data_IF_724906574276
#
_entry.id   IF_724906574276
#
_cell.length_a   1.000
_cell.length_b   1.000
_cell.length_c   1.000
_cell.angle_alpha   90.00
_cell.angle_beta   90.00
_cell.angle_gamma   90.00
#
_symmetry.space_group_name_H-M   'P 1'
#
loop_
_entity.id
_entity.type
_entity.pdbx_description
1 polymer ?
#
# COMPACT_ATOMS: atom_id res chain seq x y z
N UNK A 1 -21.24 2.08 -1.59
CA UNK A 1 -20.65 4.11 -1.67
C UNK A 1 -19.37 4.36 -1.72
N UNK A 2 -18.60 4.66 -2.50
CA UNK A 2 -16.98 5.12 -2.20
C UNK A 2 -17.13 6.02 -1.23
N UNK A 3 -15.39 5.76 -0.24
CA UNK A 3 -15.07 6.78 0.44
C UNK A 3 -14.19 8.01 -0.43
N UNK A 4 -14.91 8.82 -0.47
CA UNK A 4 -13.82 9.94 -0.86
C UNK A 4 -13.37 11.16 0.62
N UNK A 5 -12.25 10.90 0.71
CA UNK A 5 -11.11 11.57 1.82
C UNK A 5 -9.97 13.04 1.01
N UNK A 6 -10.19 14.23 1.09
CA UNK A 6 -9.40 14.78 0.66
C UNK A 6 -7.91 14.57 1.33
N UNK A 7 -6.54 15.17 0.60
CA UNK A 7 -5.62 14.91 1.43
C UNK A 7 -5.67 16.00 2.19
N UNK A 8 -4.68 16.38 3.54
CA UNK A 8 -3.57 15.57 3.70
C UNK A 8 -4.24 13.89 4.39
N UNK A 9 -4.05 12.71 3.99
CA UNK A 9 -4.55 11.80 4.81
C UNK A 9 -3.46 11.57 6.39
N UNK A 10 -4.39 10.93 6.73
CA UNK A 10 -4.02 10.60 8.23
C UNK A 10 -3.71 8.98 8.26
N UNK A 11 -3.00 8.58 9.09
CA UNK A 11 -3.59 6.92 9.26
C UNK A 11 -4.99 6.28 9.33
N UNK A 12 -5.66 7.26 10.51
CA UNK A 12 -7.18 7.15 10.74
C UNK A 12 -7.93 7.05 9.58
N UNK A 13 -7.82 8.11 8.56
CA UNK A 13 -8.10 8.09 7.06
C UNK A 13 -7.76 6.99 6.26
N UNK A 14 -6.69 6.39 6.46
CA UNK A 14 -6.03 5.43 5.52
C UNK A 14 -7.24 4.03 6.00
N UNK A 15 -6.50 4.24 7.29
CA UNK A 15 -7.33 2.62 7.89
C UNK A 15 -8.89 2.46 7.52
N UNK A 16 -9.96 3.37 7.80
CA UNK A 16 -10.77 3.79 7.54
C UNK A 16 -11.21 3.83 5.62
N UNK A 17 -10.40 4.35 5.13
CA UNK A 17 -10.79 3.46 3.32
C UNK A 17 -10.34 2.24 3.45
N UNK A 18 -8.91 1.68 4.07
CA UNK A 18 -9.32 0.22 3.79
C UNK A 18 -10.10 -0.82 4.20
N UNK A 19 -11.09 -0.60 5.79
CA UNK A 19 -11.81 -1.19 6.45
C UNK A 19 -13.01 -1.05 5.15
N UNK A 20 -13.71 -0.23 4.49
CA UNK A 20 -14.64 0.24 3.57
C UNK A 20 -14.50 -0.36 2.37
N UNK A 21 -13.10 -0.49 1.29
CA UNK A 21 -13.06 -0.78 0.34
C UNK A 21 -11.92 -2.34 0.25
N UNK A 22 -11.76 -2.97 1.81
CA UNK A 22 -11.01 -4.05 1.48
C UNK A 22 -11.29 -5.31 0.48
N UNK A 23 -12.74 -5.54 0.68
CA UNK A 23 -13.30 -6.65 -0.32
C UNK A 23 -13.06 -6.14 -1.87
N UNK A 24 -13.54 -5.13 -2.11
CA UNK A 24 -13.78 -4.53 -3.01
C UNK A 24 -12.58 -4.25 -3.90
N UNK A 25 -11.98 -3.46 -3.47
CA UNK A 25 -10.48 -3.02 -3.93
C UNK A 25 -9.13 -3.76 -3.32
N UNK A 26 -8.98 -3.54 -2.10
CA UNK A 26 -7.55 -4.20 -1.87
C UNK A 26 -7.67 -5.51 -1.93
N UNK A 27 -8.78 -6.10 -1.86
CA UNK A 27 -8.59 -7.49 -1.19
C UNK A 27 -7.97 -8.50 -2.79
N UNK A 28 -8.13 -7.89 -3.77
CA UNK A 28 -7.62 -8.06 -5.29
C UNK A 28 -6.10 -8.30 -5.32
N UNK A 29 -5.63 -7.59 -4.74
CA UNK A 29 -3.93 -7.02 -4.50
C UNK A 29 -3.47 -8.09 -3.19
N UNK A 30 -3.99 -8.16 -2.40
CA UNK A 30 -3.87 -8.19 -0.58
C UNK A 30 -4.56 -9.91 -0.57
N UNK A 31 -4.28 -10.58 0.32
CA UNK A 31 -5.11 -11.26 0.92
C UNK A 31 -6.76 -11.04 1.66
N UNK A 32 -7.40 -11.46 1.20
CA UNK A 32 -8.94 -11.24 2.03
C UNK A 32 -8.81 -11.27 3.75
N UNK A 33 -7.92 -12.59 3.96
CA UNK A 33 -8.18 -12.63 5.08
C UNK A 33 -7.11 -11.93 6.00
N UNK A 34 -6.76 -10.99 5.57
CA UNK A 34 -6.02 -9.78 6.51
C UNK A 34 -7.12 -8.80 6.39
N UNK A 35 -8.39 -8.73 6.52
CA UNK A 35 -9.46 -7.76 6.98
C UNK A 35 -9.14 -7.85 8.27
N UNK A 36 -9.56 -8.84 9.19
CA UNK A 36 -9.39 -8.73 10.24
C UNK A 36 -8.05 -7.84 11.61
N UNK A 37 -7.34 -8.30 10.29
CA UNK A 37 -5.87 -7.63 10.96
C UNK A 37 -6.22 -5.60 10.55
N UNK A 38 -7.03 -5.15 9.83
CA UNK A 38 -7.10 -4.01 9.48
C UNK A 38 -7.98 -3.58 10.48
N UNK A 39 -8.99 -3.93 10.84
CA UNK A 39 -10.28 -3.97 11.92
C UNK A 39 -9.76 -3.91 13.01
N UNK A 40 -8.37 -4.94 13.64
CA UNK A 40 -7.70 -4.58 14.45
C UNK A 40 -7.30 -3.34 15.31
N UNK A 41 -6.14 -2.95 13.83
CA UNK A 41 -5.42 -1.59 13.46
C UNK A 41 -6.28 -0.56 13.76
N UNK A 42 -7.33 0.00 13.29
CA UNK A 42 -8.42 0.77 12.95
C UNK A 42 -9.21 0.74 14.64
N UNK A 43 -9.41 -0.42 15.14
CA UNK A 43 -10.19 -0.35 16.60
C UNK A 43 -8.97 0.24 17.34
N UNK A 44 -7.89 0.25 17.70
CA UNK A 44 -7.04 0.95 18.55
C UNK A 44 -6.48 1.62 18.67
N UNK A 45 -5.55 1.97 16.91
CA UNK A 45 -4.76 3.03 16.76
C UNK A 45 -5.56 4.55 16.71
N UNK A 46 -7.40 4.64 16.08
CA UNK A 46 -8.35 5.40 16.28
C UNK A 46 -8.42 5.06 17.75
N UNK A 47 -8.15 4.95 18.70
CA UNK A 47 -8.76 5.01 19.94
C UNK A 47 -8.25 5.89 20.77
N UNK A 48 -8.77 7.00 21.50
CA UNK A 48 -8.01 8.34 22.39
C UNK A 48 -7.86 6.90 23.79
N UNK A 49 -7.22 6.05 23.56
CA UNK A 49 -7.26 5.55 24.86
C UNK A 49 -5.34 4.65 24.91
N UNK A 50 -4.76 5.20 26.02
CA UNK A 50 -3.78 4.65 25.90
C UNK A 50 -3.75 3.15 25.75
N UNK A 51 -2.68 2.95 25.12
CA UNK A 51 -1.91 1.10 24.72
C UNK A 51 -1.00 0.61 26.21
N UNK A 52 -1.79 -0.49 26.24
CA UNK A 52 -1.14 -1.50 27.51
C UNK A 52 0.12 -1.80 26.19
N UNK A 53 0.75 -2.85 26.97
CA UNK A 53 1.87 -3.42 26.60
C UNK A 53 1.32 -5.02 25.88
N UNK A 54 0.27 -5.62 26.36
CA UNK A 54 -0.04 -6.59 25.54
C UNK A 54 -0.93 -5.98 23.91
N UNK A 55 -1.37 -5.26 23.71
CA UNK A 55 -2.21 -4.16 23.12
C UNK A 55 -0.98 -3.79 22.14
N UNK A 56 0.47 -3.17 22.23
CA UNK A 56 1.41 -2.85 21.65
C UNK A 56 1.96 -3.98 21.04
N UNK A 57 1.98 -5.11 21.76
CA UNK A 57 2.64 -5.90 21.06
C UNK A 57 1.66 -7.11 19.88
N UNK A 58 0.33 -7.25 20.00
CA UNK A 58 -0.73 -7.55 19.34
C UNK A 58 -0.76 -6.52 17.82
N UNK A 59 -1.10 -5.23 17.80
CA UNK A 59 -0.51 -4.10 16.96
C UNK A 59 0.59 -4.13 16.06
N UNK A 60 2.01 -4.67 17.11
CA UNK A 60 3.04 -4.59 16.25
C UNK A 60 3.09 -6.07 15.34
N UNK A 61 2.12 -6.98 15.74
CA UNK A 61 2.12 -8.29 15.33
C UNK A 61 1.60 -8.35 13.85
N UNK A 62 0.11 -7.15 13.84
CA UNK A 62 -0.97 -6.82 13.10
C UNK A 62 -0.27 -6.22 11.99
N UNK A 63 0.52 -5.05 12.26
CA UNK A 63 1.15 -4.17 11.31
C UNK A 63 2.17 -4.97 10.65
N UNK A 64 2.69 -5.56 11.06
CA UNK A 64 3.68 -6.38 10.73
C UNK A 64 3.20 -7.48 9.13
N UNK A 65 1.79 -8.23 9.53
CA UNK A 65 1.33 -8.79 8.76
C UNK A 65 1.06 -7.64 7.33
N UNK A 66 0.33 -7.00 7.64
CA UNK A 66 -0.16 -5.96 6.93
C UNK A 66 1.77 -5.68 6.05
N UNK A 67 2.20 -4.69 6.52
CA UNK A 67 3.33 -4.47 6.21
C UNK A 67 4.20 -5.84 5.00
N UNK A 68 3.76 -6.77 5.42
CA UNK A 68 4.88 -7.74 4.41
C UNK A 68 3.91 -8.14 3.50
N UNK A 69 2.46 -8.07 3.31
CA UNK A 69 1.38 -8.45 2.59
C UNK A 69 1.68 -7.48 1.64
N UNK A 70 2.00 -6.14 1.88
CA UNK A 70 1.66 -5.31 0.38
C UNK A 70 3.49 -5.44 0.03
N UNK A 71 4.51 -5.89 0.96
CA UNK A 71 5.69 -5.80 0.62
C UNK A 71 6.32 -6.27 -0.47
N UNK A 72 5.48 -7.92 -0.32
CA UNK A 72 5.61 -8.61 -1.53
C UNK A 72 5.00 -8.17 -2.79
N UNK A 73 4.61 -7.53 -3.32
CA UNK A 73 3.29 -6.46 -4.19
C UNK A 73 4.67 -5.58 -4.59
N UNK A 74 5.01 -4.71 -4.15
CA UNK A 74 5.89 -3.62 -4.14
C UNK A 74 7.07 -2.72 -3.40
N UNK A 75 7.91 -2.42 -3.92
CA UNK A 75 9.43 -2.17 -2.59
C UNK A 75 8.50 -1.06 -2.41
N UNK A 76 7.82 0.11 -3.21
CA UNK A 76 7.53 1.43 -2.95
C UNK A 76 8.67 2.48 -2.70
N UNK A 77 9.31 1.60 -3.39
CA UNK A 77 11.19 2.30 -3.67
C UNK A 77 12.09 2.40 -1.94
N UNK A 78 11.57 0.92 -1.65
CA UNK A 78 12.26 0.40 -0.63
C UNK A 78 11.53 0.45 0.66
N UNK A 79 10.71 1.61 1.02
CA UNK A 79 10.40 2.72 2.08
C UNK A 79 9.60 1.06 2.79
N UNK A 80 8.45 0.22 2.12
CA UNK A 80 7.91 -0.48 2.43
C UNK A 80 8.50 -1.47 2.88
N UNK A 81 10.00 -2.78 2.43
CA UNK A 81 10.53 -3.21 2.84
C UNK A 81 11.47 -2.89 4.01
N UNK A 82 11.51 -1.42 4.46
CA UNK A 82 12.62 -0.85 5.44
C UNK A 82 11.41 -0.82 6.38
N UNK A 83 10.17 -0.84 6.45
CA UNK A 83 9.01 -0.57 7.26
C UNK A 83 8.98 -1.92 7.85
N UNK A 84 9.21 -2.36 7.10
CA UNK A 84 8.62 -4.20 7.39
C UNK A 84 9.90 -4.81 8.39
N UNK A 85 11.16 -4.23 7.93
CA UNK A 85 12.50 -4.86 9.11
C UNK A 85 12.79 -4.26 9.83
N UNK A 86 11.90 -2.39 10.15
CA UNK A 86 11.70 -2.00 11.53
C UNK A 86 11.16 -2.80 12.09
N UNK A 87 9.64 -2.87 11.84
CA UNK A 87 8.85 -3.56 12.69
C UNK A 87 8.60 -4.78 13.44
N UNK A 88 9.78 -5.94 12.12
CA UNK A 88 10.12 -6.68 12.74
C UNK A 88 11.14 -7.02 13.59
N UNK A 89 12.19 -6.03 13.85
CA UNK A 89 13.15 -5.39 14.82
C UNK A 89 12.28 -5.54 16.11
N UNK A 90 11.65 -4.40 16.29
CA UNK A 90 10.91 -4.51 17.39
C UNK A 90 10.09 -5.36 17.47
N UNK A 91 9.59 -6.52 17.20
CA UNK A 91 8.81 -7.47 17.20
C UNK A 91 9.56 -8.31 18.28
N UNK A 92 11.15 -8.37 17.42
CA UNK A 92 11.95 -9.64 18.51
C UNK A 92 12.69 -8.43 19.68
N UNK A 93 12.79 -7.13 19.84
CA UNK A 93 12.93 -6.86 21.00
C UNK A 93 12.02 -6.84 21.89
N UNK A 94 10.64 -6.39 21.53
CA UNK A 94 9.81 -6.68 22.67
C UNK A 94 9.72 -8.40 23.28
N UNK A 95 9.86 -9.21 22.54
CA UNK A 95 10.11 -10.67 22.86
C UNK A 95 10.85 -11.26 23.83
N UNK A 96 12.12 -10.32 23.52
CA UNK A 96 13.65 -10.49 24.41
C UNK A 96 13.50 -9.87 25.84
N UNK A 97 12.41 -9.04 25.86
CA UNK A 97 12.37 -8.29 27.13
C UNK A 97 11.70 -9.17 27.91
N UNK A 98 10.74 -9.78 27.32
CA UNK A 98 10.14 -11.44 28.34
C UNK A 98 10.69 -12.59 28.80
N UNK A 99 11.43 -12.71 27.80
CA UNK A 99 12.30 -13.89 28.61
C UNK A 99 13.45 -13.10 29.13
N UNK A 100 14.12 -11.93 29.30
CA UNK A 100 14.70 -11.65 30.01
C UNK A 100 13.88 -11.15 31.83
N UNK A 101 13.07 -10.60 31.23
CA UNK A 101 12.03 -10.61 32.70
C UNK A 101 11.54 -11.60 33.67
N UNK A 102 11.07 -12.79 32.89
CA UNK A 102 11.05 -14.31 33.80
C UNK A 102 12.67 -14.85 34.35
N UNK A 103 13.50 -14.89 33.36
CA UNK A 103 14.97 -15.19 33.77
C UNK A 103 15.23 -14.43 34.92
N UNK A 104 14.59 -13.01 35.24
CA UNK A 104 14.99 -12.30 36.45
C UNK A 104 14.38 -12.77 37.44
N UNK A 105 13.23 -13.53 37.45
CA UNK A 105 12.27 -13.87 38.81
C UNK A 105 12.89 -15.45 38.98
N UNK A 106 13.83 -15.80 38.65
CA UNK A 106 14.60 -17.07 38.46
C UNK A 106 15.50 -16.65 39.50
N UNK A 107 16.33 -16.06 39.29
CA UNK A 107 17.90 -15.58 39.86
C UNK A 107 17.95 -14.95 40.92
N UNK A 108 16.54 -14.90 42.07
CA UNK A 108 17.10 -14.14 43.39
C UNK A 108 18.02 -15.33 44.25
N UNK A 109 18.51 -16.38 43.99
CA UNK A 109 19.34 -17.35 44.86
C UNK A 109 20.66 -17.89 44.06
N UNK A 110 21.29 -16.68 43.70
CA UNK A 110 22.90 -16.77 43.76
C UNK A 110 23.66 -15.70 44.11
N UNK A 111 23.99 -15.42 45.46
CA UNK A 111 24.80 -14.37 45.64
C UNK A 111 26.50 -14.33 45.08
N UNK A 112 26.64 -13.64 44.49
CA UNK A 112 28.18 -13.65 44.65
C UNK A 112 28.83 -12.27 43.83
N UNK A 113 29.80 -11.80 44.49
CA UNK A 113 30.80 -10.50 44.43
C UNK A 113 31.49 -10.30 42.89
N UNK A 114 31.46 -8.90 42.60
CA UNK A 114 32.36 -7.97 42.68
C UNK A 114 33.54 -8.20 42.33
N UNK A 115 33.84 -7.80 40.49
CA UNK A 115 34.68 -7.20 39.85
C UNK A 115 34.77 -6.20 39.06
N UNK A 116 35.38 -4.96 39.07
CA UNK A 116 35.85 -4.37 38.46
C UNK A 116 36.70 -4.57 36.98
N UNK A 117 36.49 -3.08 35.74
CA UNK A 117 37.61 -2.60 35.24
C UNK A 117 37.08 -2.49 33.82
N UNK A 118 37.08 -1.18 33.17
CA UNK A 118 37.49 -0.32 32.23
C UNK A 118 38.05 -0.80 30.88
N UNK A 119 37.24 -0.28 30.11
CA UNK A 119 38.51 0.52 28.75
C UNK A 119 37.20 1.16 27.80
N UNK A 120 37.98 2.40 26.86
CA UNK A 120 37.36 3.65 26.66
C UNK A 120 37.28 3.50 25.22
N UNK A 121 35.96 5.04 25.08
CA UNK A 121 36.23 6.18 24.16
C UNK A 121 35.90 5.92 22.80
N UNK A 122 34.71 6.10 22.00
CA UNK A 122 34.58 7.09 21.00
C UNK A 122 36.00 7.36 19.91
N UNK A 123 35.15 6.88 18.65
CA UNK A 123 35.75 7.80 17.56
C UNK A 123 35.08 7.59 16.54
N UNK A 124 34.31 8.49 15.76
CA UNK A 124 33.92 8.18 14.53
C UNK A 124 33.81 7.53 13.29
N UNK A 125 33.64 7.04 12.19
CA UNK A 125 33.27 7.38 10.78
C UNK A 125 31.84 7.73 10.01
N UNK A 126 32.32 8.77 10.27
CA UNK A 126 31.73 9.57 8.30
C UNK A 126 30.36 9.15 7.62
N UNK A 127 30.02 10.65 7.56
CA UNK A 127 28.95 10.74 6.43
C UNK A 127 29.06 10.48 5.13
N UNK A 128 28.74 9.75 4.38
CA UNK A 128 28.36 9.50 2.85
C UNK A 128 27.26 10.31 2.37
N UNK A 129 27.29 11.10 2.01
CA UNK A 129 25.89 11.80 1.27
C UNK A 129 26.17 10.69 -0.22
N UNK A 130 24.74 10.18 -0.57
CA UNK A 130 24.65 9.26 -1.52
C UNK A 130 23.81 10.27 -2.31
N UNK A 131 24.61 10.80 -3.70
CA UNK A 131 24.14 10.94 -4.98
C UNK A 131 23.00 11.35 -5.57
N UNK A 132 22.69 12.01 -6.14
CA UNK A 132 21.35 12.42 -6.57
C UNK A 132 20.82 11.76 -7.83
N UNK A 133 21.01 10.62 -8.51
CA UNK A 133 21.48 10.10 -9.77
C UNK A 133 20.49 9.13 -9.80
N UNK A 134 19.65 8.52 -8.91
CA UNK A 134 19.36 7.59 -8.22
C UNK A 134 17.16 8.01 -8.46
N UNK A 135 17.12 8.89 -8.39
CA UNK A 135 15.70 9.70 -8.24
C UNK A 135 15.50 10.14 -9.27
N UNK A 136 16.43 10.92 -10.26
CA UNK A 136 15.63 11.63 -12.00
C UNK A 136 15.74 9.89 -12.81
N UNK A 137 16.51 9.26 -12.67
CA UNK A 137 15.55 7.66 -13.36
C UNK A 137 14.28 7.12 -13.43
N UNK A 138 14.29 6.95 -11.59
CA UNK A 138 12.95 6.56 -11.61
C UNK A 138 11.92 7.45 -11.62
N UNK A 139 11.89 8.61 -11.15
CA UNK A 139 10.50 9.55 -11.81
C UNK A 139 10.35 9.59 -13.44
N UNK A 140 11.55 9.54 -14.08
CA UNK A 140 10.80 9.15 -15.80
C UNK A 140 10.56 8.29 -15.73
N UNK A 141 10.68 7.30 -15.25
CA UNK A 141 9.56 5.95 -15.30
C UNK A 141 8.35 5.92 -14.78
N UNK A 142 8.16 6.31 -13.61
CA UNK A 142 6.59 6.81 -13.13
C UNK A 142 6.10 7.49 -14.43
N UNK A 143 6.70 8.82 -14.40
CA UNK A 143 5.79 9.82 -15.84
C UNK A 143 5.52 8.91 -16.86
N UNK A 144 6.56 7.99 -17.63
CA UNK A 144 6.24 7.15 -18.58
C UNK A 144 5.23 5.78 -18.40
N UNK A 145 5.04 5.55 -17.13
CA UNK A 145 3.95 4.54 -16.97
C UNK A 145 2.52 5.01 -17.02
N UNK A 146 2.76 6.61 -15.92
CA UNK A 146 1.12 7.41 -16.38
C UNK A 146 0.62 7.90 -17.27
N UNK A 147 1.82 8.29 -18.39
CA UNK A 147 1.57 8.53 -19.61
C UNK A 147 0.87 7.69 -20.28
N UNK A 148 0.88 6.97 -20.58
CA UNK A 148 0.27 5.11 -21.13
C UNK A 148 -0.81 4.81 -20.23
N UNK A 149 -0.96 4.84 -19.05
CA UNK A 149 -2.36 5.05 -18.34
C UNK A 149 -3.24 5.61 -18.94
N UNK A 150 -2.53 7.35 -18.51
CA UNK A 150 -3.77 8.51 -19.20
C UNK A 150 -4.20 8.09 -20.46
N UNK A 151 -3.27 8.03 -21.26
CA UNK A 151 -3.57 7.83 -22.81
C UNK A 151 -4.66 6.53 -22.78
N UNK A 152 -4.57 5.46 -22.64
CA UNK A 152 -5.49 4.53 -22.45
C UNK A 152 -6.68 4.83 -21.99
N UNK A 153 -6.80 5.53 -20.58
CA UNK A 153 -7.93 6.24 -20.10
C UNK A 153 -8.91 7.42 -20.98
N UNK A 154 -8.07 8.20 -21.66
CA UNK A 154 -8.24 9.12 -22.43
C UNK A 154 -8.86 8.61 -23.52
N UNK A 155 -8.26 7.71 -24.15
CA UNK A 155 -9.09 6.34 -25.60
C UNK A 155 -10.45 6.07 -25.12
N UNK A 156 -10.51 4.88 -23.75
CA UNK A 156 -11.65 4.84 -23.43
C UNK A 156 -12.36 5.40 -23.28
N UNK A 157 -12.26 6.34 -22.60
CA UNK A 157 -13.29 7.42 -22.16
C UNK A 157 -13.75 8.52 -23.23
N UNK A 158 -13.02 8.45 -24.28
CA UNK A 158 -13.65 9.38 -25.61
C UNK A 158 -14.10 8.69 -25.95
N UNK A 159 -13.89 7.20 -26.65
CA UNK A 159 -15.09 6.60 -27.58
C UNK A 159 -16.46 6.10 -26.84
N UNK A 160 -16.39 5.72 -25.51
CA UNK A 160 -17.68 5.50 -24.30
C UNK A 160 -18.26 6.56 -24.51
N UNK A 161 -17.99 8.00 -24.32
CA UNK A 161 -18.49 9.06 -24.50
C UNK A 161 -18.87 9.02 -25.69
N UNK A 162 -18.70 9.22 -27.25
CA UNK A 162 -19.23 8.72 -28.77
C UNK A 162 -20.19 8.14 -28.49
N UNK A 163 -19.96 6.65 -28.09
CA UNK A 163 -21.03 5.52 -28.22
C UNK A 163 -22.16 6.18 -27.45
N UNK A 164 -22.20 6.17 -26.31
CA UNK A 164 -23.08 6.69 -25.45
C UNK A 164 -24.30 7.69 -25.94
N UNK A 165 -23.45 9.00 -26.59
CA UNK A 165 -24.27 10.07 -26.76
C UNK A 165 -24.77 8.86 -28.20
N UNK A 166 -24.07 8.93 -29.22
CA UNK A 166 -24.79 8.04 -30.34
C UNK A 166 -26.13 7.26 -29.77
N UNK A 167 -26.13 6.42 -28.78
CA UNK A 167 -27.15 5.50 -28.15
C UNK A 167 -28.14 6.34 -27.45
N UNK A 168 -28.59 7.52 -27.62
CA UNK A 168 -29.47 8.35 -26.41
C UNK A 168 -30.66 7.87 -26.81
N UNK A 169 -31.55 7.26 -25.51
CA UNK A 169 -32.77 6.67 -25.97
C UNK A 169 -34.36 7.43 -26.16
N UNK A 170 -33.68 9.01 -26.16
CA UNK A 170 -34.73 9.76 -26.43
C UNK A 170 -34.96 9.70 -27.79
N UNK A 171 -33.67 9.34 -28.54
CA UNK A 171 -33.81 9.48 -30.13
C UNK A 171 -34.60 8.09 -31.26
N UNK A 172 -35.47 7.30 -30.27
CA UNK A 172 -36.01 6.05 -31.05
C UNK A 172 -37.07 6.28 -31.59
N UNK A 173 -37.45 7.37 -32.43
CA UNK A 173 -38.17 7.42 -33.49
C UNK A 173 -37.19 7.37 -34.68
N UNK A 174 -37.36 6.04 -35.51
CA UNK A 174 -37.08 6.13 -37.07
C UNK A 174 -35.66 6.30 -37.35
N UNK A 175 -34.91 6.93 -36.73
CA UNK A 175 -33.38 7.37 -36.46
C UNK A 175 -32.40 5.87 -36.08
N UNK A 176 -32.95 5.09 -34.84
CA UNK A 176 -32.12 4.08 -34.72
C UNK A 176 -31.41 2.81 -35.60
N UNK A 177 -31.69 2.55 -36.79
CA UNK A 177 -31.37 1.57 -37.27
C UNK A 177 -29.47 2.16 -37.78
N UNK A 178 -29.55 3.50 -38.18
CA UNK A 178 -28.40 4.56 -38.61
C UNK A 178 -27.73 4.61 -36.97
N UNK A 179 -27.95 4.80 -35.88
CA UNK A 179 -27.75 4.81 -34.43
C UNK A 179 -26.42 3.67 -34.15
N UNK A 180 -27.70 2.42 -34.17
CA UNK A 180 -26.96 1.37 -34.02
C UNK A 180 -25.62 1.01 -34.89
N UNK A 181 -25.39 1.16 -35.98
CA UNK A 181 -24.16 0.91 -36.89
C UNK A 181 -23.24 1.90 -36.53
N UNK A 182 -23.65 3.05 -36.12
CA UNK A 182 -21.92 4.16 -35.57
C UNK A 182 -21.63 3.78 -34.21
N UNK A 183 -22.70 3.12 -33.66
CA UNK A 183 -22.39 2.85 -32.17
C UNK A 183 -21.37 1.42 -32.56
N UNK A 184 -21.68 0.76 -32.88
CA UNK A 184 -21.03 -0.57 -33.41
C UNK A 184 -19.76 -0.50 -34.04
N UNK A 185 -19.69 1.11 -34.99
CA UNK A 185 -18.10 1.61 -35.80
C UNK A 185 -17.65 1.52 -34.17
N UNK A 186 -18.22 2.34 -33.51
CA UNK A 186 -17.42 3.05 -32.14
C UNK A 186 -16.71 1.99 -31.34
N UNK A 187 -17.40 0.76 -31.19
CA UNK A 187 -16.89 -0.56 -30.36
C UNK A 187 -15.85 -0.87 -31.38
N UNK A 188 -15.59 -1.14 -32.47
CA UNK A 188 -14.80 -1.47 -33.62
C UNK A 188 -13.41 -0.49 -33.64
N UNK A 189 -13.88 0.54 -33.12
CA UNK A 189 -12.41 1.80 -32.97
C UNK A 189 -11.69 1.39 -31.54
N UNK A 190 -12.76 1.28 -30.85
CA UNK A 190 -12.25 1.34 -29.45
C UNK A 190 -11.57 -0.12 -29.10
N UNK A 191 -12.19 -1.40 -29.78
CA UNK A 191 -11.58 -2.69 -29.80
C UNK A 191 -10.12 -2.41 -30.46
N UNK A 192 -9.87 -1.86 -31.77
CA UNK A 192 -9.01 -1.78 -32.41
C UNK A 192 -7.95 -0.78 -31.51
N UNK A 193 -7.81 0.25 -30.76
CA UNK A 193 -6.68 1.03 -30.05
C UNK A 193 -6.55 0.04 -28.70
N UNK A 194 -7.63 -0.10 -28.50
CA UNK A 194 -6.90 -1.45 -27.27
C UNK A 194 -6.09 -2.58 -28.04
N UNK A 195 -6.04 -2.92 -28.41
CA UNK A 195 -5.58 -4.15 -29.53
C UNK A 195 -3.79 -3.73 -29.75
N UNK A 196 -3.75 -2.48 -29.92
CA UNK A 196 -2.72 -1.81 -30.54
C UNK A 196 -2.30 -1.03 -29.62
N UNK A 197 -2.47 -0.58 -27.76
CA UNK A 197 -2.14 -0.40 -26.66
C UNK A 197 -1.88 -1.82 -26.25
N UNK A 198 -2.29 -2.79 -26.02
CA UNK A 198 -1.75 -4.02 -25.53
C UNK A 198 -0.50 -4.65 -26.36
N UNK A 199 -0.50 -4.20 -27.66
CA UNK A 199 0.48 -4.41 -28.48
C UNK A 199 1.61 -3.57 -28.14
N UNK A 200 1.89 -2.46 -28.11
CA UNK A 200 2.62 -1.33 -27.99
C UNK A 200 2.93 -1.74 -26.34
N UNK A 201 2.00 -2.30 -25.09
CA UNK A 201 2.83 -2.47 -23.78
C UNK A 201 3.41 -3.85 -23.83
N UNK A 202 3.07 -4.67 -24.74
CA UNK A 202 3.97 -5.97 -24.85
C UNK A 202 5.62 -6.15 -25.27
N UNK A 203 5.92 -4.98 -25.97
CA UNK A 203 7.25 -4.79 -26.62
C UNK A 203 8.64 -4.17 -25.43
#
# INVERSE_FOLDING_TARGET
>A
QILYLKPPWTLANLLKCYKKHWMAVFGYVVPRSLLSTIECLSKHLCADKPFDSSTVRILLQESKKLLHAFSTRSDYNGILPQAYAEVTKLCETLREQDLSEDIMVLSENAACEKMEATTPNLQSTEEKELHPSFHAAQENRHQEIWSVLEGVWNTMNLYSIELFQKLDPTAVTMAAKASFEEAFLGLQKLLAAVKDIREGIGR
#
